data_IF_575122917704
#
_entry.id   IF_575122917704
#
_cell.length_a   1.000
_cell.length_b   1.000
_cell.length_c   1.000
_cell.angle_alpha   90.00
_cell.angle_beta   90.00
_cell.angle_gamma   90.00
#
_symmetry.space_group_name_H-M   'P 1'
#
loop_
_entity.id
_entity.type
_entity.pdbx_description
1 polymer ?
#
# COMPACT_ATOMS: atom_id res chain seq x y z
N UNK A 1 1.59 7.79 6.90
CA UNK A 1 0.31 7.74 5.23
C UNK A 1 0.21 5.84 5.47
N UNK A 2 -0.72 5.73 5.06
CA UNK A 2 -1.70 4.63 5.07
C UNK A 2 -2.38 4.29 3.61
N UNK A 3 -2.93 3.30 3.54
CA UNK A 3 -3.82 3.30 2.07
C UNK A 3 -2.94 4.07 0.71
N UNK A 4 -1.49 3.43 0.66
CA UNK A 4 -0.58 3.82 -0.84
C UNK A 4 -0.52 5.21 -0.52
N UNK A 5 -0.86 6.29 0.12
CA UNK A 5 -0.97 7.89 0.68
C UNK A 5 -2.34 8.48 0.22
N UNK A 6 -3.17 7.87 0.67
CA UNK A 6 -4.78 8.27 0.61
C UNK A 6 -4.94 8.94 1.63
N UNK A 7 -4.57 8.16 2.85
CA UNK A 7 -4.38 8.00 4.25
C UNK A 7 -3.25 9.16 4.93
N UNK A 8 -3.30 9.87 5.63
CA UNK A 8 -2.27 10.47 6.53
C UNK A 8 -2.73 10.98 7.89
N UNK A 9 -1.51 10.91 8.78
CA UNK A 9 -1.43 11.39 9.80
C UNK A 9 -0.54 12.28 10.20
N UNK A 10 -0.40 13.51 11.42
CA UNK A 10 0.60 14.29 11.55
C UNK A 10 0.53 14.39 12.87
N UNK A 11 1.85 13.92 12.73
CA UNK A 11 2.45 13.91 14.57
C UNK A 11 2.52 15.37 14.96
N UNK A 12 2.35 15.78 16.07
CA UNK A 12 2.61 16.45 16.81
C UNK A 12 3.40 16.16 18.15
N UNK A 13 5.03 17.19 18.20
CA UNK A 13 5.94 16.78 19.27
C UNK A 13 5.40 16.60 20.64
N UNK A 14 5.46 15.31 20.86
CA UNK A 14 4.78 14.31 21.95
C UNK A 14 4.04 13.47 21.21
N UNK A 15 4.46 12.75 20.09
CA UNK A 15 3.51 11.59 19.67
C UNK A 15 3.21 10.87 21.20
N UNK A 16 1.66 11.00 20.88
CA UNK A 16 0.47 10.12 21.56
C UNK A 16 -0.49 9.31 20.45
N UNK A 17 -0.21 8.11 20.12
CA UNK A 17 -1.55 6.91 19.24
C UNK A 17 -2.57 7.29 19.05
N UNK A 18 -2.98 7.97 20.14
CA UNK A 18 -4.44 7.81 20.39
C UNK A 18 -4.91 8.89 20.30
N UNK A 19 -4.14 10.20 19.85
CA UNK A 19 -3.92 11.53 19.19
C UNK A 19 -4.26 11.65 17.73
N UNK A 20 -4.02 10.69 17.51
CA UNK A 20 -3.69 10.39 15.59
C UNK A 20 -4.74 11.01 15.09
N UNK A 21 -4.97 12.15 14.24
CA UNK A 21 -6.35 12.32 13.35
C UNK A 21 -5.97 11.59 12.26
N UNK A 22 -6.57 10.99 11.81
CA UNK A 22 -6.05 10.49 10.10
C UNK A 22 -7.19 11.08 9.67
N UNK A 23 -6.11 11.71 8.55
CA UNK A 23 -6.94 12.36 7.72
C UNK A 23 -6.86 11.48 5.96
N UNK A 24 -8.15 11.67 5.20
CA UNK A 24 -8.20 11.12 3.62
C UNK A 24 -8.19 12.54 2.96
N UNK A 25 -7.83 11.42 2.05
CA UNK A 25 -7.85 12.31 0.65
C UNK A 25 -9.27 12.37 -0.20
N UNK A 26 -10.06 13.65 -0.67
CA UNK A 26 -11.45 13.61 -0.55
C UNK A 26 -11.50 13.11 -2.05
N UNK A 27 -12.57 12.28 -1.76
CA UNK A 27 -13.03 11.19 -2.84
C UNK A 27 -14.63 11.95 -3.60
N UNK A 28 -14.76 11.72 -4.56
CA UNK A 28 -15.72 11.68 -5.23
C UNK A 28 -16.87 11.49 -4.60
N UNK A 29 -18.45 12.03 -4.48
CA UNK A 29 -19.56 11.83 -3.60
C UNK A 29 -19.75 9.89 -4.24
N UNK A 30 -19.89 10.35 -5.65
CA UNK A 30 -20.37 9.18 -6.84
C UNK A 30 -19.15 7.83 -6.78
N UNK A 31 -18.50 7.98 -6.43
CA UNK A 31 -17.40 7.05 -6.26
C UNK A 31 -17.46 6.16 -4.82
N UNK A 32 -17.72 7.19 -3.67
CA UNK A 32 -17.86 6.89 -2.28
C UNK A 32 -19.27 5.86 -2.70
N UNK A 33 -19.93 6.47 -2.97
CA UNK A 33 -21.39 5.47 -3.23
C UNK A 33 -20.99 4.06 -3.94
N UNK A 34 -20.62 3.92 -4.82
CA UNK A 34 -19.91 2.96 -5.71
C UNK A 34 -19.37 2.02 -5.17
N UNK A 35 -17.85 2.21 -4.08
CA UNK A 35 -17.76 1.67 -2.73
C UNK A 35 -18.19 0.68 -2.08
N UNK A 36 -19.22 2.02 -1.32
CA UNK A 36 -20.35 1.50 -0.39
C UNK A 36 -21.35 0.06 -0.96
N UNK A 37 -21.85 0.29 -2.59
CA UNK A 37 -22.48 -0.63 -2.89
C UNK A 37 -21.29 -1.70 -3.35
N UNK A 38 -20.36 -1.66 -3.83
CA UNK A 38 -19.53 -2.82 -3.74
C UNK A 38 -19.75 -3.92 -2.27
N UNK A 39 -19.11 -2.88 -1.29
CA UNK A 39 -19.41 -3.42 -0.32
C UNK A 39 -20.76 -4.60 -0.05
N UNK A 40 -21.83 -4.26 0.13
CA UNK A 40 -23.11 -4.35 0.23
C UNK A 40 -23.35 -5.58 -0.94
N UNK A 41 -23.19 -5.22 -2.35
CA UNK A 41 -23.52 -5.90 -2.96
C UNK A 41 -22.43 -7.19 -3.89
N UNK A 42 -21.45 -7.37 -3.61
CA UNK A 42 -20.29 -8.14 -4.16
C UNK A 42 -20.34 -9.29 -3.45
N UNK A 43 -20.21 -9.37 -1.79
CA UNK A 43 -20.07 -9.99 -1.00
C UNK A 43 -21.25 -11.26 -1.61
N UNK A 44 -22.60 -10.99 -1.24
CA UNK A 44 -23.85 -12.27 -1.47
C UNK A 44 -23.68 -12.59 -2.99
N UNK A 45 -23.19 -11.95 -4.32
CA UNK A 45 -23.18 -12.40 -5.77
C UNK A 45 -21.79 -13.38 -5.86
N UNK A 46 -20.91 -12.99 -5.27
CA UNK A 46 -20.13 -14.19 -5.07
C UNK A 46 -21.04 -15.72 -4.02
N UNK A 47 -20.98 -14.78 -3.04
CA UNK A 47 -21.93 -16.18 -2.27
C UNK A 47 -20.58 -17.65 -1.53
N UNK A 48 -19.29 -17.15 -1.49
CA UNK A 48 -18.31 -18.15 -0.82
C UNK A 48 -17.82 -17.41 0.52
N UNK A 49 -17.75 -18.10 1.50
CA UNK A 49 -17.72 -17.88 3.07
C UNK A 49 -15.62 -18.02 3.14
N UNK A 50 -14.95 -18.54 2.04
CA UNK A 50 -13.75 -18.39 1.70
C UNK A 50 -13.13 -16.54 1.12
N UNK A 51 -14.54 -15.73 1.02
CA UNK A 51 -14.09 -14.23 0.65
C UNK A 51 -13.94 -13.58 1.78
N UNK A 52 -12.91 -12.41 2.09
CA UNK A 52 -12.89 -11.85 3.02
C UNK A 52 -12.92 -10.11 2.09
N UNK A 53 -12.96 -9.20 2.99
CA UNK A 53 -13.74 -7.91 2.19
C UNK A 53 -12.26 -6.96 3.26
N UNK A 54 -11.60 -6.58 2.83
CA UNK A 54 -10.84 -5.73 3.36
C UNK A 54 -11.17 -4.08 3.36
N UNK A 55 -12.22 -3.12 4.25
CA UNK A 55 -12.79 -1.89 3.80
C UNK A 55 -11.54 -0.67 4.00
N UNK A 56 -11.16 0.07 3.30
CA UNK A 56 -10.28 0.97 3.26
C UNK A 56 -10.79 2.22 2.96
N UNK A 57 -12.18 2.26 3.08
CA UNK A 57 -13.16 3.41 2.88
C UNK A 57 -13.81 3.61 1.58
N UNK A 58 -12.63 4.15 0.39
CA UNK A 58 -13.26 4.51 -0.70
C UNK A 58 -12.20 3.41 -1.77
N UNK A 59 -11.53 2.64 -1.05
CA UNK A 59 -10.96 1.59 -1.55
C UNK A 59 -11.14 0.36 -0.83
N UNK A 60 -11.65 -0.94 -1.38
CA UNK A 60 -11.39 -2.07 -1.11
C UNK A 60 -10.81 -3.28 -1.94
N UNK A 61 -10.48 -4.34 -1.36
CA UNK A 61 -9.93 -5.38 -1.40
C UNK A 61 -10.56 -6.49 -1.35
N UNK A 62 -11.18 -7.52 -2.32
CA UNK A 62 -12.02 -8.65 -1.87
C UNK A 62 -10.73 -9.78 -2.25
N UNK A 63 -10.36 -10.75 -0.75
CA UNK A 63 -9.59 -11.22 -0.53
C UNK A 63 -9.70 -12.84 -0.90
N UNK A 64 -9.03 -13.91 -2.15
CA UNK A 64 -9.67 -15.10 -1.77
C UNK A 64 -8.77 -16.23 -1.70
N UNK A 65 -7.89 -15.65 -1.01
CA UNK A 65 -6.73 -16.60 -0.97
C UNK A 65 -7.04 -17.93 -0.01
N UNK A 66 -8.58 -17.90 0.49
CA UNK A 66 -8.55 -19.03 1.11
C UNK A 66 -9.70 -20.11 -0.05
N UNK A 67 -9.63 -19.58 -0.86
CA UNK A 67 -10.76 -20.55 -2.22
C UNK A 67 -9.89 -21.92 -2.25
N UNK A 68 -10.85 -23.01 -2.44
CA UNK A 68 -10.47 -23.96 -3.23
C UNK A 68 -9.97 -23.64 -4.42
N UNK A 69 -9.92 -23.18 -5.22
CA UNK A 69 -9.95 -22.48 -6.80
C UNK A 69 -9.84 -21.12 -6.50
N UNK A 70 -8.51 -20.62 -6.65
CA UNK A 70 -8.44 -19.21 -6.39
C UNK A 70 -8.46 -19.01 -7.99
N UNK A 71 -8.04 -19.34 -9.22
CA UNK A 71 -8.65 -18.50 -10.28
C UNK A 71 -9.97 -18.84 -10.94
N UNK A 72 -10.98 -20.18 -10.28
CA UNK A 72 -12.20 -19.68 -10.72
C UNK A 72 -12.61 -18.26 -9.18
N UNK A 73 -12.34 -18.40 -8.58
CA UNK A 73 -12.88 -17.69 -7.11
C UNK A 73 -12.18 -16.14 -8.13
N UNK A 74 -11.37 -15.64 -8.36
CA UNK A 74 -11.19 -14.64 -9.29
C UNK A 74 -11.80 -13.78 -10.60
N UNK A 75 -12.03 -15.01 -11.03
CA UNK A 75 -13.05 -14.81 -11.77
C UNK A 75 -14.84 -14.63 -11.60
N UNK A 76 -14.90 -14.89 -10.56
CA UNK A 76 -16.71 -14.87 -9.76
C UNK A 76 -16.41 -13.18 -9.04
N UNK A 77 -15.32 -13.06 -8.79
CA UNK A 77 -15.16 -11.76 -7.80
C UNK A 77 -15.11 -10.66 -8.73
N UNK A 78 -14.03 -11.39 -10.39
CA UNK A 78 -14.31 -9.80 -10.94
C UNK A 78 -15.88 -9.95 -11.66
N UNK A 79 -16.58 -10.24 -11.69
CA UNK A 79 -17.75 -10.41 -12.74
C UNK A 79 -18.55 -10.35 -11.85
N UNK A 80 -18.42 -10.38 -10.43
CA UNK A 80 -19.10 -9.62 -9.07
C UNK A 80 -19.05 -8.16 -9.30
N UNK A 81 -17.67 -7.92 -9.31
CA UNK A 81 -17.36 -6.59 -9.66
C UNK A 81 -18.49 -5.68 -10.63
N UNK A 82 -17.80 -6.44 -11.80
CA UNK A 82 -18.43 -6.09 -13.17
C UNK A 82 -19.82 -5.61 -13.32
N UNK A 83 -20.57 -6.84 -12.49
CA UNK A 83 -21.95 -6.63 -12.61
C UNK A 83 -22.38 -5.34 -11.46
N UNK A 84 -21.77 -4.52 -10.46
CA UNK A 84 -22.14 -3.83 -9.97
C UNK A 84 -21.59 -2.42 -10.78
N UNK A 85 -20.69 -2.64 -10.76
CA UNK A 85 -19.79 -1.36 -10.86
C UNK A 85 -19.53 -1.29 -12.49
N UNK A 86 -20.41 -1.26 -13.34
CA UNK A 86 -20.91 -1.18 -14.56
C UNK A 86 -20.00 0.11 -15.84
N UNK A 87 -20.52 1.26 -14.83
CA UNK A 87 -19.36 2.13 -15.24
C UNK A 87 -17.84 2.23 -15.53
N UNK A 88 -17.52 1.64 -14.38
CA UNK A 88 -15.92 1.54 -14.14
C UNK A 88 -15.74 2.62 -12.97
N UNK A 89 -16.50 3.02 -12.19
CA UNK A 89 -16.29 4.09 -11.78
C UNK A 89 -15.16 4.31 -10.95
N UNK A 90 -14.62 2.95 -10.24
CA UNK A 90 -13.60 2.19 -9.90
C UNK A 90 -12.03 2.00 -10.29
N UNK A 91 -11.09 2.21 -10.60
CA UNK A 91 -9.96 1.95 -11.06
C UNK A 91 -10.15 -0.13 -10.35
N UNK A 92 -9.33 -1.18 -11.32
CA UNK A 92 -9.59 -2.30 -10.44
C UNK A 92 -7.93 -3.02 -11.43
N UNK A 93 -6.89 -2.22 -10.52
CA UNK A 93 -5.64 -3.14 -10.50
C UNK A 93 -5.36 -4.49 -10.18
N UNK A 94 -6.34 -5.20 -9.64
CA UNK A 94 -6.53 -6.54 -9.31
C UNK A 94 -5.75 -7.29 -8.24
N UNK A 95 -5.09 -8.17 -8.34
CA UNK A 95 -4.19 -8.83 -7.60
C UNK A 95 -3.94 -10.47 -7.88
N UNK A 96 -2.84 -11.42 -7.02
CA UNK A 96 -2.81 -12.65 -7.34
C UNK A 96 -3.62 -13.18 -6.85
N UNK A 97 -4.06 -12.65 -5.53
CA UNK A 97 -5.25 -13.93 -4.21
C UNK A 97 -5.95 -12.54 -3.64
N UNK A 98 -6.30 -11.35 -4.50
CA UNK A 98 -7.33 -10.21 -4.18
C UNK A 98 -7.79 -9.93 -5.39
N UNK A 99 -8.83 -8.80 -5.51
CA UNK A 99 -9.31 -7.79 -5.97
C UNK A 99 -9.36 -6.71 -5.71
N UNK A 100 -8.43 -6.11 -5.85
CA UNK A 100 -8.24 -4.38 -5.50
C UNK A 100 -8.74 -3.42 -6.18
N UNK A 101 -9.56 -2.80 -5.49
CA UNK A 101 -10.74 -1.65 -6.04
C UNK A 101 -10.18 -0.43 -5.51
N UNK A 102 -9.62 0.94 -6.16
CA UNK A 102 -9.51 2.06 -5.77
C UNK A 102 -10.25 3.21 -6.52
N UNK A 103 -10.34 4.74 -5.92
CA UNK A 103 -10.70 5.93 -6.56
C UNK A 103 -10.10 5.79 -7.94
N UNK A 104 -10.39 6.62 -9.11
CA UNK A 104 -9.66 7.19 -9.73
C UNK A 104 -8.60 7.86 -9.64
N UNK A 105 -7.28 7.89 -10.19
CA UNK A 105 -6.11 8.72 -10.01
C UNK A 105 -5.35 8.66 -8.29
N UNK A 106 -5.66 7.29 -7.66
CA UNK A 106 -5.58 7.30 -6.20
C UNK A 106 -3.85 7.09 -6.35
N UNK A 107 -3.11 7.76 -5.59
CA UNK A 107 -1.94 7.95 -5.64
C UNK A 107 -1.73 6.63 -5.18
N UNK A 108 -0.46 6.46 -6.48
CA UNK A 108 0.64 5.19 -5.98
C UNK A 108 1.61 5.40 -4.23
N UNK A 109 2.47 4.28 -4.08
CA UNK A 109 3.60 4.69 -3.22
C UNK A 109 4.60 5.44 -3.54
N UNK A 110 4.87 4.83 -4.95
CA UNK A 110 5.81 5.91 -5.51
C UNK A 110 5.42 7.23 -5.59
N UNK A 111 4.31 7.45 -5.73
CA UNK A 111 3.95 8.91 -6.07
C UNK A 111 3.48 9.92 -4.70
N UNK A 112 3.54 8.91 -3.69
CA UNK A 112 3.30 9.38 -2.23
C UNK A 112 4.96 9.56 -1.79
N UNK A 113 5.33 8.51 -2.28
CA UNK A 113 6.80 8.60 -1.98
C UNK A 113 7.76 9.96 -2.23
N UNK A 114 7.55 10.03 -3.45
CA UNK A 114 7.84 11.39 -4.17
C UNK A 114 7.65 12.33 -4.10
N UNK A 115 6.28 13.04 -3.47
CA UNK A 115 5.45 14.19 -2.87
C UNK A 115 6.18 14.40 -1.46
N UNK A 116 5.85 13.31 -0.67
CA UNK A 116 6.76 13.92 0.49
C UNK A 116 8.18 13.77 0.38
N UNK A 117 9.36 13.43 -0.01
CA UNK A 117 10.56 13.82 -0.60
C UNK A 117 10.57 15.49 -0.91
N UNK A 118 9.64 15.80 -1.55
CA UNK A 118 9.19 16.69 -2.56
C UNK A 118 9.07 18.34 -1.45
N UNK A 119 8.03 17.71 -0.69
CA UNK A 119 7.66 18.25 0.52
C UNK A 119 8.26 18.41 1.44
N UNK A 120 9.04 17.67 2.20
CA UNK A 120 9.41 17.30 3.47
C UNK A 120 11.48 17.82 3.07
N UNK A 121 11.95 17.66 2.11
CA UNK A 121 13.29 17.74 1.76
C UNK A 121 14.54 17.29 2.74
N UNK A 122 14.15 16.19 3.09
CA UNK A 122 14.82 15.31 4.05
C UNK A 122 16.51 15.08 3.58
N UNK A 123 17.24 14.97 4.20
CA UNK A 123 18.73 14.83 3.77
C UNK A 123 19.13 13.37 3.52
N UNK A 124 17.98 12.30 4.33
CA UNK A 124 18.17 10.62 3.63
C UNK A 124 17.08 10.04 4.02
N UNK A 125 16.52 9.62 2.76
CA UNK A 125 15.32 8.65 2.89
C UNK A 125 15.40 7.12 3.16
N UNK A 126 14.68 6.20 4.17
CA UNK A 126 14.94 5.24 4.13
C UNK A 126 13.71 4.80 3.96
N UNK A 127 13.26 3.57 2.97
CA UNK A 127 12.21 2.87 2.27
C UNK A 127 12.28 1.11 2.88
N UNK A 128 11.60 0.88 3.35
CA UNK A 128 11.71 -0.62 3.43
C UNK A 128 9.95 -1.84 2.78
N UNK A 129 9.99 -2.28 2.35
CA UNK A 129 8.73 -3.05 1.39
C UNK A 129 8.75 -4.61 1.34
N UNK A 130 8.41 -4.94 1.31
CA UNK A 130 8.42 -6.50 1.07
C UNK A 130 7.57 -7.23 -0.18
N UNK A 131 6.55 -6.11 -1.06
CA UNK A 131 5.59 -6.03 -2.15
C UNK A 131 5.83 -5.79 -3.62
N UNK A 132 5.53 -5.90 -4.48
CA UNK A 132 5.65 -5.35 -5.82
C UNK A 132 5.60 -3.93 -5.87
N UNK A 133 4.35 -3.45 -5.05
CA UNK A 133 4.11 -1.83 -5.38
C UNK A 133 5.50 -1.14 -4.33
N UNK A 134 5.89 -1.66 -2.60
CA UNK A 134 6.74 -1.33 -2.54
C UNK A 134 8.17 -1.12 -3.83
N UNK A 135 8.30 -2.40 -4.39
CA UNK A 135 9.83 -2.53 -5.22
C UNK A 135 9.25 -1.33 -6.55
N UNK A 136 8.20 -0.88 -7.05
CA UNK A 136 7.94 0.01 -7.70
C UNK A 136 7.98 1.27 -7.23
N UNK A 137 8.01 1.94 -5.80
CA UNK A 137 8.37 2.89 -5.19
C UNK A 137 9.33 3.04 -4.99
N UNK A 138 10.67 1.99 -4.96
CA UNK A 138 12.10 2.12 -4.80
C UNK A 138 12.42 2.39 -5.95
N UNK A 139 11.92 2.98 -6.96
CA UNK A 139 12.46 3.95 -8.11
C UNK A 139 12.51 5.21 -8.04
N UNK A 140 11.46 5.74 -6.75
CA UNK A 140 11.34 7.20 -6.66
C UNK A 140 12.66 7.63 -5.50
N UNK A 141 13.35 6.56 -4.29
CA UNK A 141 14.37 6.76 -4.00
C UNK A 141 15.84 6.75 -4.84
N UNK A 142 15.63 6.06 -6.06
CA UNK A 142 16.87 6.09 -6.78
C UNK A 142 16.57 7.26 -7.70
N UNK A 143 15.56 7.50 -8.12
CA UNK A 143 15.32 9.01 -8.97
C UNK A 143 15.78 10.59 -8.08
N UNK A 144 15.48 10.09 -6.61
CA UNK A 144 15.53 11.39 -6.17
C UNK A 144 17.35 11.46 -5.42
N UNK A 145 17.74 10.45 -5.59
CA UNK A 145 19.53 10.34 -5.34
C UNK A 145 20.01 10.96 -6.79
N UNK A 146 19.73 10.62 -7.93
CA UNK A 146 20.21 10.97 -8.93
C UNK A 146 20.20 12.91 -9.34
N UNK A 147 19.13 12.74 -8.90
CA UNK A 147 18.61 14.41 -9.54
C UNK A 147 19.22 15.42 -8.18
N UNK A 148 18.45 15.19 -6.76
CA UNK A 148 18.62 16.38 -5.75
C UNK A 148 19.45 15.97 -4.76
N UNK A 149 20.51 15.18 -4.40
CA UNK A 149 21.50 14.68 -3.80
C UNK A 149 21.10 14.43 -2.45
N UNK A 150 19.81 14.37 -2.06
CA UNK A 150 19.26 13.34 -1.16
C UNK A 150 19.95 11.89 -0.74
N UNK A 151 20.56 11.26 0.24
CA UNK A 151 20.35 10.09 0.11
C UNK A 151 19.73 9.11 0.84
N UNK A 152 19.78 8.06 -0.19
CA UNK A 152 18.36 6.86 0.26
C UNK A 152 18.79 5.80 0.10
N UNK A 153 17.91 4.95 0.73
CA UNK A 153 18.32 3.28 0.97
C UNK A 153 17.29 2.54 0.46
N UNK A 154 16.60 1.83 -0.07
CA UNK A 154 15.73 1.22 -0.26
C UNK A 154 16.25 -0.28 0.01
N UNK A 155 15.45 -1.11 1.18
CA UNK A 155 15.27 -2.09 1.76
C UNK A 155 14.35 -3.08 1.46
N UNK A 156 14.17 -4.25 0.54
CA UNK A 156 13.59 -5.14 0.22
C UNK A 156 13.27 -6.25 1.82
N UNK A 157 12.01 -6.30 1.76
CA UNK A 157 12.43 -7.50 3.37
C UNK A 157 11.26 -8.80 2.86
N UNK A 158 12.01 -9.36 3.04
CA UNK A 158 11.61 -11.06 2.44
C UNK A 158 10.36 -11.44 3.49
N UNK A 159 9.24 -11.46 3.18
CA UNK A 159 7.79 -12.10 3.19
C UNK A 159 7.61 -13.92 2.47
N UNK A 160 7.04 -14.29 2.96
CA UNK A 160 6.37 -15.37 2.45
C UNK A 160 5.11 -14.97 1.34
N UNK A 161 4.81 -13.56 0.79
CA UNK A 161 3.77 -12.89 -0.31
C UNK A 161 5.19 -12.83 -1.24
N UNK A 162 6.93 -12.43 -0.43
CA UNK A 162 7.75 -11.54 -1.89
C UNK A 162 7.58 -12.48 -2.68
N UNK A 163 8.25 -11.72 -4.00
CA UNK A 163 9.20 -11.86 -4.86
C UNK A 163 10.88 -12.01 -4.76
N UNK A 164 11.28 -12.52 -4.36
CA UNK A 164 12.61 -12.48 -4.03
C UNK A 164 13.80 -11.78 -5.45
N UNK A 165 13.56 -12.28 -6.10
CA UNK A 165 14.26 -11.79 -7.61
C UNK A 165 13.84 -10.21 -7.84
N UNK A 166 12.64 -10.27 -7.90
CA UNK A 166 12.01 -8.38 -8.04
C UNK A 166 12.48 -7.69 -6.92
N UNK A 167 12.78 -8.16 -5.79
CA UNK A 167 12.86 -7.17 -4.38
C UNK A 167 14.58 -6.97 -4.54
N UNK A 168 15.64 -7.90 -5.17
CA UNK A 168 16.81 -8.30 -5.04
C UNK A 168 17.26 -6.81 -6.10
N UNK A 169 16.26 -6.64 -7.25
CA UNK A 169 16.68 -5.97 -8.50
C UNK A 169 15.81 -4.82 -8.45
N UNK A 170 15.13 -4.41 -7.43
CA UNK A 170 14.95 -3.10 -7.04
C UNK A 170 15.16 -2.44 -5.79
N UNK A 171 15.64 -3.28 -4.83
CA UNK A 171 15.97 -2.47 -3.42
C UNK A 171 17.75 -2.81 -3.74
N UNK A 172 18.61 -1.60 -2.88
CA UNK A 172 19.79 -1.67 -2.66
C UNK A 172 20.20 -2.46 -1.52
N UNK A 173 19.36 -2.93 -0.90
CA UNK A 173 19.62 -4.35 0.64
C UNK A 173 18.61 -4.97 0.58
N UNK A 174 18.55 -6.09 0.79
CA UNK A 174 17.60 -7.37 0.87
C UNK A 174 17.74 -7.54 2.52
N UNK A 175 16.69 -7.71 3.38
CA UNK A 175 16.41 -8.36 4.65
C UNK A 175 15.94 -9.70 4.57
N UNK A 176 16.31 -10.51 5.36
CA UNK A 176 15.64 -12.02 5.74
C UNK A 176 14.83 -11.66 6.77
N UNK A 177 13.61 -10.79 6.63
CA UNK A 177 12.33 -10.83 7.31
C UNK A 177 12.14 -9.74 8.23
N UNK A 178 11.26 -9.40 8.92
CA UNK A 178 10.93 -8.59 10.09
C UNK A 178 11.48 -8.74 10.80
N UNK A 179 11.79 -9.40 11.65
CA UNK A 179 12.71 -9.66 12.92
C UNK A 179 14.58 -8.57 12.26
N UNK A 180 14.74 -8.90 11.07
CA UNK A 180 16.35 -7.67 10.63
C UNK A 180 15.45 -6.72 10.55
N UNK A 181 14.59 -6.39 9.66
CA UNK A 181 13.90 -5.20 9.83
C UNK A 181 13.77 -4.38 11.50
N UNK A 182 12.98 -4.97 12.08
CA UNK A 182 13.10 -4.60 13.37
C UNK A 182 14.37 -4.35 14.26
N UNK A 183 15.12 -4.81 14.09
CA UNK A 183 16.81 -4.67 14.57
C UNK A 183 17.19 -3.38 14.02
N UNK A 184 17.61 -3.19 12.83
CA UNK A 184 17.57 -2.13 12.03
C UNK A 184 17.01 -1.17 12.33
N UNK A 185 15.89 -0.88 12.46
CA UNK A 185 14.73 0.26 12.59
C UNK A 185 15.06 0.42 14.38
N UNK A 186 15.35 0.25 15.24
CA UNK A 186 15.43 -0.42 16.65
C UNK A 186 17.08 0.56 16.24
N UNK A 187 18.41 0.00 15.89
CA UNK A 187 19.53 0.45 15.78
C UNK A 187 19.48 1.83 15.22
N UNK A 188 18.96 2.45 14.30
CA UNK A 188 18.28 4.10 13.76
C UNK A 188 18.32 4.69 14.74
N UNK A 189 16.98 4.42 15.62
CA UNK A 189 16.45 5.16 16.79
C UNK A 189 17.49 5.31 17.66
N UNK A 190 18.54 4.47 18.10
CA UNK A 190 19.45 4.82 18.82
C UNK A 190 20.55 5.63 18.96
N UNK A 191 20.85 5.66 17.68
CA UNK A 191 21.89 6.31 16.74
C UNK A 191 21.64 7.80 16.66
N UNK A 192 20.02 7.94 16.59
CA UNK A 192 19.19 9.74 16.50
C UNK A 192 19.34 9.77 18.09
N UNK A 193 19.17 9.21 18.97
CA UNK A 193 18.67 9.57 20.37
C UNK A 193 20.64 10.00 21.15
N UNK A 194 21.51 9.53 20.08
CA UNK A 194 22.74 9.51 20.55
C UNK A 194 23.50 11.01 20.16
N UNK A 195 22.84 11.88 19.09
CA UNK A 195 23.25 13.07 18.81
C UNK A 195 22.60 14.16 19.36
N UNK A 196 24.01 15.26 20.30
CA UNK A 196 23.24 15.78 20.54
C UNK A 196 22.36 17.09 20.16
#
# INVERSE_FOLDING_TARGET
HGDHGAEWATAVRGFRPDRLKVEHEPVAAEVQAMADRLKAEVPPLVGGDWLALEDKGSALSFHFRRAPDVEAARAQVRAAVDAVDREGLLEQPGGVRMWELRPPGAATKRQTLTRLIEAQRPDLVIMLGDDRNDAQAFTAIRHVRERDGTDGLAVGVLSRASDPIRLARAADVVFAGSYVSARFLTLLARERSSRP
#
